data_IF_314716138798
#
_entry.id   IF_314716138798
#
_cell.length_a   1.000
_cell.length_b   1.000
_cell.length_c   1.000
_cell.angle_alpha   90.00
_cell.angle_beta   90.00
_cell.angle_gamma   90.00
#
_symmetry.space_group_name_H-M   'P 1'
#
loop_
_entity.id
_entity.type
_entity.pdbx_description
1 polymer ?
#
# COMPACT_ATOMS: atom_id res chain seq x y z
N UNK A 1 -26.46 -9.48 -11.73
CA UNK A 1 -26.49 -8.91 -10.80
C UNK A 1 -24.77 -8.37 -10.14
N UNK A 2 -24.78 -6.75 -10.24
CA UNK A 2 -23.33 -6.54 -9.75
C UNK A 2 -22.88 -6.23 -8.82
N UNK A 3 -21.97 -7.15 -8.47
CA UNK A 3 -21.11 -7.08 -7.11
C UNK A 3 -20.26 -6.16 -7.19
N UNK A 4 -20.76 -4.99 -6.37
CA UNK A 4 -20.30 -3.92 -6.09
C UNK A 4 -19.55 -4.52 -4.18
N UNK A 5 -18.39 -5.69 -4.41
CA UNK A 5 -17.66 -5.81 -2.97
C UNK A 5 -16.95 -4.01 -3.20
N UNK A 6 -17.35 -3.34 -2.59
CA UNK A 6 -16.73 -2.50 -1.96
C UNK A 6 -15.63 -2.87 -0.67
N UNK A 7 -14.88 -3.27 -1.32
CA UNK A 7 -13.64 -3.76 -0.08
C UNK A 7 -12.55 -2.63 0.29
N UNK A 8 -13.96 -1.93 1.62
CA UNK A 8 -13.07 -0.55 1.69
C UNK A 8 -12.27 -1.28 2.95
N UNK A 9 -10.98 -1.65 2.30
CA UNK A 9 -9.94 -1.57 3.11
C UNK A 9 -9.90 -0.63 4.69
N UNK A 10 -10.01 -0.69 5.59
CA UNK A 10 -10.69 0.11 6.71
C UNK A 10 -9.38 0.85 6.96
N UNK A 11 -9.91 1.93 8.16
CA UNK A 11 -8.32 3.18 8.17
C UNK A 11 -7.17 2.26 9.01
N UNK A 12 -6.84 1.31 9.50
CA UNK A 12 -5.29 1.22 9.89
C UNK A 12 -4.68 0.34 8.20
N UNK A 13 -3.88 0.75 7.92
CA UNK A 13 -2.76 0.46 7.02
C UNK A 13 -1.46 0.16 7.39
N UNK A 14 -0.35 -1.25 7.12
CA UNK A 14 1.08 -0.32 7.29
C UNK A 14 1.28 0.01 6.53
N UNK A 15 2.88 0.58 6.87
CA UNK A 15 3.49 0.95 5.58
C UNK A 15 4.58 -0.24 4.76
N UNK A 16 4.75 -1.24 4.25
CA UNK A 16 5.29 -1.76 3.32
C UNK A 16 5.85 -1.31 2.25
N UNK A 17 7.55 -1.73 2.36
CA UNK A 17 8.48 -1.28 1.98
C UNK A 17 8.84 -2.03 0.23
N UNK A 18 8.34 -1.20 -0.67
CA UNK A 18 8.32 -2.33 -2.14
C UNK A 18 9.92 -2.89 -2.47
N UNK A 19 10.74 -2.49 -1.56
CA UNK A 19 11.97 -2.72 -2.27
C UNK A 19 12.68 -4.34 -1.45
N UNK A 20 12.13 -4.01 -0.07
CA UNK A 20 12.46 -5.01 1.07
C UNK A 20 11.37 -6.30 1.58
N UNK A 21 9.98 -5.70 1.18
CA UNK A 21 8.85 -6.21 2.11
C UNK A 21 8.59 -5.96 3.90
N UNK A 22 9.27 -5.30 3.99
CA UNK A 22 9.47 -5.41 5.15
C UNK A 22 8.24 -4.47 5.60
N UNK A 23 6.80 -4.49 6.27
CA UNK A 23 5.85 -3.81 7.44
C UNK A 23 6.64 -3.34 8.15
N UNK A 24 5.89 -1.95 8.27
CA UNK A 24 5.71 -1.77 9.66
C UNK A 24 4.73 -1.04 9.70
N UNK A 25 4.09 -0.20 11.28
CA UNK A 25 3.04 0.10 11.86
C UNK A 25 2.72 1.24 10.99
N UNK A 26 1.97 1.77 10.34
CA UNK A 26 1.95 3.21 10.05
C UNK A 26 1.59 4.36 11.41
N UNK A 27 2.57 5.13 11.04
CA UNK A 27 2.74 6.34 12.03
C UNK A 27 1.72 7.46 11.47
N UNK A 28 0.81 7.81 12.38
CA UNK A 28 -0.01 8.93 12.45
C UNK A 28 0.24 10.14 12.05
N UNK A 29 0.24 10.91 11.27
CA UNK A 29 0.43 12.57 10.92
C UNK A 29 1.40 12.37 9.96
N UNK A 30 2.40 10.66 10.07
CA UNK A 30 3.59 10.80 8.83
C UNK A 30 3.41 10.10 7.46
N UNK A 31 3.12 10.60 6.56
CA UNK A 31 3.19 9.54 5.54
C UNK A 31 3.82 8.04 5.17
N UNK A 32 3.70 7.41 4.88
CA UNK A 32 4.69 6.16 4.60
C UNK A 32 5.58 6.12 3.64
N UNK A 33 5.14 7.30 2.49
CA UNK A 33 6.32 7.97 1.38
C UNK A 33 7.49 8.39 2.33
N UNK A 34 7.09 9.59 3.07
CA UNK A 34 8.57 10.56 4.14
C UNK A 34 8.91 9.32 4.89
N UNK A 35 7.99 7.89 5.23
CA UNK A 35 9.53 7.24 6.33
C UNK A 35 10.12 6.43 5.47
N UNK A 36 11.42 6.25 5.82
CA UNK A 36 12.30 5.51 5.15
C UNK A 36 12.39 4.24 5.68
N UNK A 37 12.63 3.04 5.08
CA UNK A 37 12.55 1.69 5.78
C UNK A 37 14.02 1.33 6.37
N UNK A 38 14.08 1.16 7.86
CA UNK A 38 15.29 1.07 8.32
C UNK A 38 16.16 -0.35 8.12
N UNK A 39 15.88 -1.64 7.53
CA UNK A 39 16.69 -2.32 6.78
C UNK A 39 17.13 -1.74 4.60
N UNK A 40 16.39 -0.92 4.37
CA UNK A 40 16.88 -0.43 2.82
C UNK A 40 17.33 0.74 2.36
N UNK A 41 16.38 1.94 3.57
CA UNK A 41 16.48 3.04 3.20
C UNK A 41 15.58 3.43 2.48
N UNK A 42 14.88 2.59 1.71
CA UNK A 42 13.80 3.04 0.36
C UNK A 42 12.41 3.64 1.39
N UNK A 43 11.79 4.71 0.22
CA UNK A 43 10.72 5.49 0.77
C UNK A 43 9.65 3.80 0.64
N UNK A 44 8.07 4.21 2.23
CA UNK A 44 7.83 2.94 2.08
C UNK A 44 6.19 3.09 1.79
N UNK A 45 5.52 2.47 1.33
CA UNK A 45 4.24 2.64 1.02
C UNK A 45 3.25 2.28 1.71
N UNK A 46 2.23 2.44 1.65
CA UNK A 46 1.31 2.19 2.69
C UNK A 46 0.38 1.17 2.04
N UNK A 47 0.09 -0.14 2.65
CA UNK A 47 -0.53 -1.09 2.44
C UNK A 47 -1.76 -0.89 2.57
N UNK A 48 -2.73 -1.28 1.67
CA UNK A 48 -4.11 -0.79 1.56
C UNK A 48 -4.94 0.42 1.25
N UNK A 49 -4.06 1.54 0.25
CA UNK A 49 -5.05 2.79 -0.50
C UNK A 49 -5.47 1.63 -1.78
N UNK A 50 -6.59 2.43 -2.63
CA UNK A 50 -7.17 2.48 -3.32
C UNK A 50 -6.47 2.03 -4.61
N UNK A 51 -4.93 3.38 -4.59
CA UNK A 51 -4.25 3.61 -5.05
C UNK A 51 -3.45 2.18 -5.56
N UNK A 52 -3.20 1.44 -5.09
CA UNK A 52 -3.23 -0.18 -5.40
C UNK A 52 -3.64 -1.16 -6.34
N UNK A 53 -5.10 -1.37 -6.02
CA UNK A 53 -6.29 -1.49 -6.72
C UNK A 53 -5.80 -0.99 -8.28
N UNK A 54 -5.48 0.13 -8.59
CA UNK A 54 -5.58 0.55 -10.18
C UNK A 54 -3.86 0.33 -10.56
N UNK A 55 -3.05 -0.21 -9.91
CA UNK A 55 -1.42 -0.47 -9.83
C UNK A 55 -1.93 -2.09 -10.66
N UNK A 56 -2.28 -3.08 -9.70
CA UNK A 56 -2.76 -4.31 -10.17
C UNK A 56 -3.83 -4.74 -11.42
N UNK A 57 -4.33 -4.04 -11.17
CA UNK A 57 -5.58 -3.60 -12.69
C UNK A 57 -5.19 -3.34 -13.88
N UNK A 58 -4.25 -2.75 -14.11
CA UNK A 58 -3.00 -2.00 -14.60
C UNK A 58 -2.15 -3.19 -15.39
N UNK A 59 -1.55 -3.72 -14.66
CA UNK A 59 -1.03 -4.99 -14.87
C UNK A 59 -1.37 -6.11 -14.94
N UNK A 60 -2.75 -6.86 -14.66
CA UNK A 60 -3.63 -7.33 -15.61
C UNK A 60 -3.94 -7.14 -16.58
N UNK A 61 -4.50 -6.16 -16.81
CA UNK A 61 -4.68 -5.54 -18.22
C UNK A 61 -4.11 -5.60 -19.46
N UNK A 62 -2.89 -6.10 -19.50
CA UNK A 62 -1.39 -6.41 -20.16
C UNK A 62 -1.30 -7.62 -20.97
N UNK A 63 -1.77 -8.67 -20.15
CA UNK A 63 -2.16 -10.00 -20.85
C UNK A 63 -3.02 -10.02 -22.58
#
# INVERSE_FOLDING_TARGET
MSMNTSSGLGPGGDCVCPKCGEKIPHRQRVPCREERCPQCGAKMLREGSEHHQLWDEKRKAKE
#
